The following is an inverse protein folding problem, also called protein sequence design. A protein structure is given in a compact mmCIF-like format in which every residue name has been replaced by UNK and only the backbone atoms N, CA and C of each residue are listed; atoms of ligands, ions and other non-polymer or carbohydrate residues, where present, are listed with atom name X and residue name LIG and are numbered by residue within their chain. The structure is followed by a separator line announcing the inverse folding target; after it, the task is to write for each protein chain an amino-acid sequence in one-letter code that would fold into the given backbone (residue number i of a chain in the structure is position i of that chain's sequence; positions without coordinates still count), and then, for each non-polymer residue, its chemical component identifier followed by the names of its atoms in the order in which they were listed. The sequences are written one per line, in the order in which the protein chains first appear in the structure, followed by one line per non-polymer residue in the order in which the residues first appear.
data_IF_945832133363
#
_entry.id   IF_945832133363
#
_cell.length_a   1.000
_cell.length_b   1.000
_cell.length_c   1.000
_cell.angle_alpha   90.00
_cell.angle_beta   90.00
_cell.angle_gamma   90.00
#
_symmetry.space_group_name_H-M   'P 1'
#
loop_
_entity.id
_entity.type
_entity.pdbx_description
1 polymer ?
#
# COMPACT_ATOMS: atom_id res chain seq x y z
N UNK A 1 1.65 -7.37 -20.95
CA UNK A 1 3.28 -7.28 -20.29
C UNK A 1 3.13 -6.72 -21.51
N UNK A 2 4.27 -5.55 -21.78
CA UNK A 2 4.94 -4.39 -22.85
C UNK A 2 6.17 -4.45 -22.93
N UNK A 3 6.70 -4.71 -24.35
CA UNK A 3 8.18 -4.36 -24.79
C UNK A 3 8.75 -3.00 -24.55
N UNK A 4 9.86 -2.83 -23.22
CA UNK A 4 10.67 -1.23 -23.16
C UNK A 4 11.31 -1.60 -23.35
N UNK A 5 12.22 -0.39 -24.03
CA UNK A 5 13.97 -0.37 -24.75
C UNK A 5 13.88 0.82 -23.81
N UNK A 6 15.67 1.29 -23.16
CA UNK A 6 15.14 2.30 -22.19
C UNK A 6 17.14 2.73 -23.01
N UNK A 7 17.10 3.92 -23.44
CA UNK A 7 18.84 4.55 -24.12
C UNK A 7 18.87 5.67 -22.90
N UNK A 8 20.51 5.53 -22.86
CA UNK A 8 20.81 6.54 -21.96
C UNK A 8 21.34 7.62 -22.86
N UNK A 9 21.17 8.50 -22.58
CA UNK A 9 20.67 9.97 -23.22
C UNK A 9 21.98 10.96 -23.13
N UNK A 10 22.85 10.63 -21.87
CA UNK A 10 23.64 11.62 -21.10
C UNK A 10 25.02 11.41 -22.37
N UNK A 11 26.08 12.29 -22.05
CA UNK A 11 26.95 12.44 -23.39
C UNK A 11 27.88 11.28 -22.65
N UNK A 12 28.96 11.28 -23.38
CA UNK A 12 30.00 9.70 -23.57
C UNK A 12 30.70 10.23 -22.40
N UNK A 13 31.34 11.32 -22.55
CA UNK A 13 32.32 11.67 -21.99
C UNK A 13 31.63 12.43 -20.40
N UNK A 14 30.44 12.38 -19.86
CA UNK A 14 29.88 12.35 -18.68
C UNK A 14 29.69 10.48 -17.93
N UNK A 15 29.73 9.64 -18.74
CA UNK A 15 29.62 8.11 -18.70
C UNK A 15 30.84 7.13 -18.43
N UNK A 16 32.17 7.87 -17.86
CA UNK A 16 33.57 7.87 -17.56
C UNK A 16 33.26 6.81 -16.61
N UNK A 17 32.09 6.98 -15.18
CA UNK A 17 32.14 6.01 -14.14
C UNK A 17 31.53 4.50 -14.44
N UNK A 18 30.53 4.15 -15.69
CA UNK A 18 30.42 3.32 -16.25
C UNK A 18 30.65 2.58 -16.81
N UNK A 19 32.11 1.82 -16.03
CA UNK A 19 32.81 0.43 -16.61
C UNK A 19 31.94 -0.27 -16.76
N UNK A 20 33.07 -1.58 -17.18
CA UNK A 20 32.78 -2.97 -17.95
C UNK A 20 31.75 -3.48 -16.46
N UNK A 21 30.89 -4.05 -16.75
CA UNK A 21 30.16 -5.01 -15.94
C UNK A 21 29.07 -4.18 -15.00
N UNK A 22 28.99 -2.86 -15.14
CA UNK A 22 28.15 -2.32 -14.41
C UNK A 22 26.77 -2.58 -14.74
N UNK A 23 26.27 -2.12 -13.53
CA UNK A 23 24.79 -2.55 -13.21
C UNK A 23 23.91 -1.68 -13.26
N UNK A 24 22.84 -2.00 -13.55
CA UNK A 24 21.72 -0.42 -13.99
C UNK A 24 20.69 -1.05 -13.11
N UNK A 25 19.94 -0.37 -11.74
CA UNK A 25 18.84 -1.09 -11.43
C UNK A 25 17.56 -0.21 -12.23
N UNK A 26 16.66 -0.33 -12.71
CA UNK A 26 15.71 0.72 -12.70
C UNK A 26 14.61 0.77 -12.26
N UNK A 27 13.98 2.12 -11.89
CA UNK A 27 12.76 1.64 -11.46
C UNK A 27 12.06 2.64 -11.97
N UNK A 28 10.60 2.03 -12.54
CA UNK A 28 9.54 2.75 -13.02
C UNK A 28 8.35 2.82 -12.73
N UNK A 29 8.10 3.76 -12.17
CA UNK A 29 6.79 4.56 -11.58
C UNK A 29 5.49 4.33 -12.79
N UNK A 30 4.98 3.38 -12.45
CA UNK A 30 3.84 3.37 -13.48
C UNK A 30 2.74 4.29 -13.17
N UNK A 31 2.47 4.85 -12.18
CA UNK A 31 1.55 5.66 -11.48
C UNK A 31 2.33 6.28 -10.26
N UNK A 32 2.04 7.23 -9.93
CA UNK A 32 1.44 8.21 -9.03
C UNK A 32 0.39 9.43 -8.46
N UNK A 33 -0.22 9.44 -7.75
CA UNK A 33 -1.48 10.38 -7.17
C UNK A 33 -0.64 11.52 -5.70
N UNK A 34 -0.84 12.79 -5.84
CA UNK A 34 -0.40 13.30 -4.37
C UNK A 34 -1.93 13.38 -3.46
N UNK A 35 -1.88 13.35 -2.30
CA UNK A 35 -3.10 13.62 -1.49
C UNK A 35 -4.25 12.10 -1.78
N UNK A 36 -3.53 11.44 -1.40
CA UNK A 36 -4.79 9.80 -1.42
C UNK A 36 -3.84 9.06 -0.41
N UNK A 37 -5.56 8.73 -0.13
CA UNK A 37 -5.50 7.83 1.10
C UNK A 37 -5.34 6.80 1.04
N UNK A 38 -4.02 6.25 1.87
CA UNK A 38 -3.50 5.06 1.47
C UNK A 38 -3.58 4.29 2.70
N UNK A 39 -3.99 2.69 2.34
CA UNK A 39 -3.71 1.62 3.26
C UNK A 39 -3.20 0.78 3.34
N UNK A 40 -1.58 0.18 4.00
CA UNK A 40 -1.29 -1.02 3.93
C UNK A 40 -2.22 -2.33 3.44
N UNK A 41 -1.41 -3.11 2.59
CA UNK A 41 -2.23 -4.69 1.89
C UNK A 41 -3.24 -5.22 3.01
N UNK A 42 -1.80 -5.34 3.83
CA UNK A 42 -1.73 -6.20 5.16
C UNK A 42 -3.24 -6.26 5.90
N UNK A 43 -3.91 -5.02 6.02
CA UNK A 43 -5.27 -4.43 6.59
C UNK A 43 -6.31 -4.60 5.97
N UNK A 44 -6.14 -5.06 4.34
CA UNK A 44 -6.96 -5.35 3.59
C UNK A 44 -8.11 -6.91 3.74
N UNK A 45 -8.93 -7.00 3.49
CA UNK A 45 -9.76 -8.55 3.98
C UNK A 45 -11.22 -8.12 3.06
N UNK A 46 -11.46 -9.12 2.36
CA UNK A 46 -12.77 -9.84 1.52
C UNK A 46 -13.96 -9.94 2.30
N UNK A 47 -14.95 -8.89 1.96
CA UNK A 47 -16.08 -9.48 2.99
C UNK A 47 -17.20 -9.12 1.34
N UNK A 48 -17.25 -10.56 1.13
CA UNK A 48 -17.78 -10.89 0.12
C UNK A 48 -17.53 -10.41 -1.10
N UNK A 49 -18.13 -9.79 -1.86
CA UNK A 49 -17.51 -8.97 -2.94
C UNK A 49 -16.54 -7.99 -3.08
N UNK A 50 -17.06 -6.96 -1.77
CA UNK A 50 -16.22 -5.94 -1.87
C UNK A 50 -15.04 -5.67 -0.96
N UNK A 51 -14.16 -5.22 -0.97
CA UNK A 51 -12.94 -4.66 0.17
C UNK A 51 -13.14 -3.79 1.53
N UNK A 52 -13.05 -4.47 2.51
CA UNK A 52 -12.75 -4.16 3.91
C UNK A 52 -11.49 -3.77 4.54
N UNK A 53 -12.22 -3.12 5.73
CA UNK A 53 -10.90 -3.11 6.82
C UNK A 53 -11.78 -2.61 8.46
N UNK A 54 -10.91 -2.94 8.64
CA UNK A 54 -11.73 -2.89 10.50
C UNK A 54 -10.75 -1.23 11.27
N UNK A 55 -11.37 -0.61 11.55
CA UNK A 55 -10.99 0.88 12.05
C UNK A 55 -11.57 0.24 13.67
N UNK A 56 -11.01 1.20 14.21
CA UNK A 56 -10.97 1.35 15.26
C UNK A 56 -10.72 2.66 16.38
N UNK A 57 -11.57 2.83 17.41
CA UNK A 57 -11.61 3.92 18.01
C UNK A 57 -10.34 3.97 19.11
N UNK A 58 -9.84 2.61 19.58
CA UNK A 58 -9.07 1.84 20.43
C UNK A 58 -9.81 0.94 21.37
N UNK A 59 -10.87 0.80 21.19
CA UNK A 59 -11.61 -0.57 22.00
C UNK A 59 -12.03 -1.61 21.04
N UNK A 60 -12.73 -1.02 20.42
CA UNK A 60 -13.46 -1.87 19.27
C UNK A 60 -13.03 -2.42 17.98
N UNK A 61 -13.56 -3.22 17.05
CA UNK A 61 -13.25 -3.37 15.80
C UNK A 61 -14.31 -3.12 15.22
N UNK A 62 -14.49 -1.79 13.88
CA UNK A 62 -15.49 -2.01 13.20
C UNK A 62 -15.62 -1.92 11.40
N UNK A 63 -16.34 -3.27 11.65
CA UNK A 63 -16.00 -3.37 9.89
C UNK A 63 -16.40 -2.32 8.62
N UNK A 64 -15.53 -1.58 8.03
CA UNK A 64 -15.44 -0.99 7.06
C UNK A 64 -15.71 -1.12 5.91
N UNK A 65 -16.87 -1.51 5.04
CA UNK A 65 -16.72 -1.40 3.61
C UNK A 65 -15.70 -0.47 2.75
N UNK A 66 -14.83 -0.19 1.76
CA UNK A 66 -13.92 0.17 1.07
C UNK A 66 -14.01 0.10 -0.59
N UNK A 67 -13.79 1.28 -0.87
CA UNK A 67 -13.49 1.40 -2.27
C UNK A 67 -12.42 1.62 -2.66
N UNK A 68 -11.52 0.51 -3.42
CA UNK A 68 -9.97 0.64 -3.56
C UNK A 68 -9.81 1.04 -4.62
N UNK A 69 -8.85 1.82 -4.86
CA UNK A 69 -8.30 2.31 -6.69
C UNK A 69 -7.22 1.42 -6.70
N UNK A 70 -5.67 2.26 -7.24
CA UNK A 70 -4.50 1.81 -7.38
C UNK A 70 -4.03 0.94 -6.28
N UNK A 71 -3.44 0.13 -6.35
CA UNK A 71 -2.59 -0.74 -5.38
C UNK A 71 -1.48 -1.16 -5.83
N UNK A 72 -0.09 -0.98 -4.73
CA UNK A 72 1.18 -1.76 -5.14
C UNK A 72 1.36 -3.14 -4.33
N UNK A 73 2.42 -3.68 -4.22
CA UNK A 73 2.95 -4.92 -2.85
C UNK A 73 2.71 -4.31 -1.65
N UNK A 74 2.96 -2.85 -1.09
CA UNK A 74 2.51 -2.66 0.07
C UNK A 74 1.26 -1.63 0.15
N UNK A 75 1.01 -1.08 -0.59
CA UNK A 75 -0.28 -0.36 -0.11
C UNK A 75 -1.45 -0.32 -0.75
N UNK A 76 -2.56 0.29 -0.44
CA UNK A 76 -3.82 0.53 -1.93
C UNK A 76 -4.42 1.74 -1.46
N UNK A 77 -4.81 2.70 -2.36
CA UNK A 77 -5.20 3.68 -2.16
C UNK A 77 -6.43 3.62 -2.09
N UNK A 78 -7.53 3.86 -1.36
CA UNK A 78 -9.08 4.25 -0.55
C UNK A 78 -9.25 5.47 -1.79
N UNK A 79 -10.20 4.69 -2.44
CA UNK A 79 -11.35 5.95 -3.45
C UNK A 79 -12.33 6.51 -2.48
N UNK A 80 -12.64 5.30 -1.67
CA UNK A 80 -13.96 6.06 -0.63
C UNK A 80 -14.19 4.99 0.56
N UNK A 81 -14.74 5.38 1.52
CA UNK A 81 -15.10 4.56 2.86
C UNK A 81 -14.54 4.98 3.75
N UNK A 82 -13.14 5.69 4.06
CA UNK A 82 -12.01 5.91 4.89
C UNK A 82 -11.71 7.29 4.88
N UNK A 83 -12.04 7.76 5.84
CA UNK A 83 -11.29 9.71 6.06
C UNK A 83 -9.83 9.44 6.43
N UNK A 84 -9.14 10.44 6.69
CA UNK A 84 -7.50 10.73 6.83
C UNK A 84 -7.59 10.69 8.26
N UNK A 85 -6.54 10.32 9.08
CA UNK A 85 -6.32 10.06 10.78
C UNK A 85 -7.23 8.73 11.39
N UNK A 86 -7.75 8.06 10.43
CA UNK A 86 -8.82 7.01 10.95
C UNK A 86 -7.89 5.79 11.18
N UNK A 87 -7.63 5.21 12.53
CA UNK A 87 -7.28 3.94 12.97
C UNK A 87 -7.48 2.77 12.68
N UNK A 88 -6.68 1.84 11.60
CA UNK A 88 -7.13 0.54 11.21
C UNK A 88 -6.38 -0.52 11.84
N UNK A 89 -6.95 -1.53 11.41
CA UNK A 89 -6.00 -2.78 12.26
C UNK A 89 -5.34 -3.55 11.21
N UNK A 90 -4.30 -3.73 11.69
CA UNK A 90 -3.32 -4.54 10.69
C UNK A 90 -3.54 -6.21 10.47
N UNK A 91 -3.39 -6.93 9.55
CA UNK A 91 -3.84 -8.25 9.88
C UNK A 91 -4.71 -8.98 10.26
N UNK A 92 -6.12 -8.36 10.30
CA UNK A 92 -6.94 -8.56 11.37
C UNK A 92 -6.94 -10.64 10.81
N UNK A 93 -7.66 -11.15 12.11
CA UNK A 93 -7.71 -12.64 11.83
C UNK A 93 -8.84 -13.03 11.76
N UNK A 94 -9.18 -14.20 11.18
CA UNK A 94 -10.87 -14.74 10.70
C UNK A 94 -11.80 -14.07 12.46
N UNK A 95 -10.94 -13.99 13.36
CA UNK A 95 -11.70 -13.95 14.76
C UNK A 95 -11.93 -12.71 15.03
N UNK A 96 -11.76 -11.78 14.14
CA UNK A 96 -11.94 -10.62 14.61
C UNK A 96 -12.88 -10.12 13.31
N UNK A 97 -14.60 -9.97 14.19
CA UNK A 97 -16.29 -9.55 13.94
C UNK A 97 -16.08 -7.94 14.25
N UNK A 98 -17.41 -7.38 13.38
CA UNK A 98 -17.35 -6.35 13.99
C UNK A 98 -18.34 -6.16 15.22
N UNK A 99 -17.74 -5.33 16.32
CA UNK A 99 -18.08 -5.15 17.58
C UNK A 99 -16.97 -5.63 18.54
N UNK A 100 -16.13 -6.43 17.94
CA UNK A 100 -15.07 -7.30 19.00
C UNK A 100 -14.28 -6.43 19.60
N UNK A 101 -14.19 -6.31 21.01
CA UNK A 101 -13.10 -5.44 21.75
C UNK A 101 -11.81 -6.18 21.33
N UNK A 102 -10.87 -5.16 21.30
CA UNK A 102 -9.46 -5.12 20.54
C UNK A 102 -8.91 -4.35 21.69
N UNK A 103 -6.98 -5.26 21.89
CA UNK A 103 -6.26 -4.20 22.51
C UNK A 103 -5.20 -4.22 22.08
N UNK A 104 -4.42 -2.76 21.77
CA UNK A 104 -3.47 -2.47 21.00
C UNK A 104 -2.68 -3.17 21.61
N UNK A 105 -2.00 -3.85 20.39
CA UNK A 105 -0.51 -4.56 20.51
C UNK A 105 0.42 -3.73 20.54
N UNK A 106 1.01 -3.18 21.75
CA UNK A 106 2.20 -2.58 21.94
C UNK A 106 3.30 -3.37 20.76
N UNK A 107 3.44 -2.29 19.80
CA UNK A 107 5.11 -2.86 18.93
C UNK A 107 6.22 -2.80 19.71
N UNK A 108 6.58 -3.90 19.52
CA UNK A 108 7.32 -4.43 20.36
C UNK A 108 8.72 -3.68 19.58
N UNK A 109 9.12 -2.37 20.21
CA UNK A 109 10.82 -2.11 19.85
C UNK A 109 11.53 -3.28 20.77
#
# INVERSE_FOLDING_TARGET
RVRTILDLTAPRASLVGLGHEYRVFVRISAWSAQSVIRVPIGALFRSGDRWAVFVTDGRYARHRPIEIGHRNSAFAEVVSGLKSGERIILHPSDRISDGVRIEQRADGR
#
